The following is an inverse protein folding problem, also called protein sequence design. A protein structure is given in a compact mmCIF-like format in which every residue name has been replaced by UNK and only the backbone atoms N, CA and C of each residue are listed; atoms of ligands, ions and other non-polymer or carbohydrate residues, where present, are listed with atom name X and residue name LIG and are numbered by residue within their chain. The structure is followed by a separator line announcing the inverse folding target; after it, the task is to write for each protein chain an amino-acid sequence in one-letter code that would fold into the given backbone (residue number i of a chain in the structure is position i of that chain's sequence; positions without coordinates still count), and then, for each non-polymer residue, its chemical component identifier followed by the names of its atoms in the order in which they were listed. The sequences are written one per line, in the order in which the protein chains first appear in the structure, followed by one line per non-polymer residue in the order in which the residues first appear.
data_IF_677046761716
#
_entry.id   IF_677046761716
#
_cell.length_a   1.000
_cell.length_b   1.000
_cell.length_c   1.000
_cell.angle_alpha   90.00
_cell.angle_beta   90.00
_cell.angle_gamma   90.00
#
_symmetry.space_group_name_H-M   'P 1'
#
loop_
_entity.id
_entity.type
_entity.pdbx_description
1 polymer ?
#
# COMPACT_ATOMS: atom_id res chain seq x y z
N UNK A 1 18.17 -5.00 -2.41
CA UNK A 1 16.84 -4.49 -2.68
C UNK A 1 17.01 -3.02 -1.92
N UNK A 2 17.46 -2.10 -3.19
CA UNK A 2 17.67 -0.81 -2.82
C UNK A 2 16.43 0.28 -3.41
N UNK A 3 15.15 -0.67 -4.19
CA UNK A 3 13.55 -0.10 -4.50
C UNK A 3 13.36 0.97 -3.01
N UNK A 4 13.17 0.28 -2.32
CA UNK A 4 12.62 0.63 -1.22
C UNK A 4 13.11 2.39 -0.19
N UNK A 5 14.65 2.32 -0.43
CA UNK A 5 15.07 3.52 0.12
C UNK A 5 14.74 4.87 -0.54
N UNK A 6 14.22 5.60 0.05
CA UNK A 6 13.27 6.85 -0.54
C UNK A 6 12.19 7.15 -0.77
N UNK A 7 11.72 5.79 -1.14
CA UNK A 7 10.38 5.51 -2.14
C UNK A 7 9.23 5.93 -1.52
N UNK A 8 8.02 6.49 -1.89
CA UNK A 8 7.01 6.85 -1.37
C UNK A 8 6.03 5.85 -1.97
N UNK A 9 5.59 5.05 -0.80
CA UNK A 9 4.95 3.70 -1.27
C UNK A 9 3.23 4.40 -0.89
N UNK A 10 2.22 3.01 -1.70
CA UNK A 10 1.35 3.24 -1.58
C UNK A 10 0.97 1.26 -1.01
N UNK A 11 0.06 1.55 0.03
CA UNK A 11 -0.31 -0.10 0.68
C UNK A 11 -1.93 0.02 0.42
N UNK A 12 -2.13 -0.97 -0.45
CA UNK A 12 -3.53 -1.06 -0.60
C UNK A 12 -4.15 -2.47 -0.27
N UNK A 13 -5.54 -2.68 0.14
CA UNK A 13 -5.84 -3.52 0.86
C UNK A 13 -4.91 -3.39 2.50
N UNK A 14 -5.22 -2.11 3.10
CA UNK A 14 -3.44 -2.00 4.28
C UNK A 14 -4.01 -2.76 5.18
N UNK A 15 -5.36 -3.24 5.58
CA UNK A 15 -5.77 -3.88 6.76
C UNK A 15 -4.99 -3.18 8.37
N UNK A 16 -4.43 -3.76 8.81
CA UNK A 16 -3.52 -3.37 9.69
C UNK A 16 -2.06 -2.04 10.06
N UNK A 17 -1.80 -2.04 8.43
CA UNK A 17 -0.55 -1.62 7.91
C UNK A 17 0.46 -2.84 8.12
N UNK A 18 0.63 -3.98 7.53
CA UNK A 18 1.86 -4.56 8.03
C UNK A 18 2.55 -4.46 6.88
N UNK A 19 2.58 -4.38 5.45
CA UNK A 19 3.44 -4.18 4.57
C UNK A 19 3.83 -2.51 4.72
N UNK A 20 2.90 -1.61 4.61
CA UNK A 20 3.59 -0.41 4.15
C UNK A 20 4.11 -0.04 5.87
N UNK A 21 4.21 -0.46 6.91
CA UNK A 21 4.97 -0.64 8.19
C UNK A 21 6.13 -0.47 7.82
N UNK A 22 6.43 -2.24 7.29
CA UNK A 22 7.37 -2.88 7.08
C UNK A 22 8.35 -2.40 5.75
N UNK A 23 8.10 -1.53 4.69
CA UNK A 23 8.16 -0.56 4.08
C UNK A 23 8.82 0.85 4.78
N UNK A 24 8.17 1.54 5.57
CA UNK A 24 8.94 2.30 6.42
C UNK A 24 10.31 1.97 7.18
N UNK A 25 9.85 1.02 7.98
CA UNK A 25 11.32 0.05 8.56
C UNK A 25 12.79 0.13 7.67
N UNK A 26 12.26 -0.22 6.27
CA UNK A 26 13.09 -0.67 5.48
C UNK A 26 13.92 0.98 4.78
N UNK A 27 13.32 1.85 4.92
CA UNK A 27 13.62 3.33 4.16
C UNK A 27 12.82 3.47 3.69
N UNK A 28 11.94 3.43 3.28
CA UNK A 28 10.67 4.40 2.50
C UNK A 28 10.70 5.87 3.00
N UNK A 29 10.43 6.34 1.92
CA UNK A 29 10.01 8.22 2.82
C UNK A 29 8.99 8.46 3.48
N UNK A 30 7.90 7.56 2.81
CA UNK A 30 6.31 7.82 2.99
C UNK A 30 5.56 6.63 2.53
N UNK A 31 4.37 6.60 3.36
CA UNK A 31 3.68 5.32 3.07
C UNK A 31 2.33 6.12 3.32
N UNK A 32 1.23 6.00 1.84
CA UNK A 32 -0.20 6.34 1.98
C UNK A 32 -0.75 4.86 2.46
N UNK A 33 -1.50 4.63 3.00
CA UNK A 33 -2.45 3.30 3.26
C UNK A 33 -4.27 3.70 2.42
N UNK A 34 -4.31 2.74 1.70
CA UNK A 34 -5.65 2.69 1.52
C UNK A 34 -6.47 1.50 1.97
N UNK A 35 -7.53 1.83 2.77
CA UNK A 35 -7.96 1.08 3.32
C UNK A 35 -9.75 1.36 3.55
N UNK A 36 -10.53 0.09 3.47
CA UNK A 36 -11.98 0.70 3.84
C UNK A 36 -12.97 0.00 4.74
N UNK A 37 -11.94 -0.80 5.14
CA UNK A 37 -13.00 -1.10 6.57
C UNK A 37 -12.72 -0.74 7.74
N UNK A 38 -13.75 -0.36 8.68
CA UNK A 38 -13.17 0.32 9.70
C UNK A 38 -12.60 -0.07 10.65
N UNK A 39 -13.09 -1.09 10.77
CA UNK A 39 -12.26 -1.79 12.23
C UNK A 39 -10.40 -1.90 12.01
N UNK A 40 -10.42 -2.38 10.89
CA UNK A 40 -9.83 -2.71 9.91
C UNK A 40 -8.67 -1.18 10.28
N UNK A 41 -9.02 0.52 9.91
CA UNK A 41 -8.31 1.62 10.10
C UNK A 41 -8.02 2.03 11.09
N UNK A 42 -9.41 1.66 12.16
CA UNK A 42 -8.93 1.96 13.52
C UNK A 42 -7.30 1.03 14.28
N UNK A 43 -7.38 -0.15 13.72
CA UNK A 43 -5.85 -0.77 14.10
C UNK A 43 -4.74 -0.10 13.36
N UNK A 44 -5.07 0.14 12.19
CA UNK A 44 -3.89 0.73 11.53
C UNK A 44 -3.49 1.78 12.29
N UNK A 45 -4.40 3.02 12.33
CA UNK A 45 -4.21 4.05 12.86
C UNK A 45 -3.85 4.03 14.32
N UNK A 46 -3.94 2.85 14.82
CA UNK A 46 -3.47 2.75 16.85
C UNK A 46 -1.53 1.96 16.31
N UNK A 47 -1.73 1.32 15.06
CA UNK A 47 -0.27 1.04 15.30
C UNK A 47 0.34 1.97 14.26
N UNK A 48 0.16 3.14 13.90
CA UNK A 48 1.20 4.06 13.23
C UNK A 48 1.25 4.95 14.78
N UNK A 49 0.27 5.14 15.91
CA UNK A 49 0.69 6.18 16.48
C UNK A 49 1.72 5.04 17.32
N UNK A 50 0.94 4.23 17.63
CA UNK A 50 2.13 3.60 19.20
C UNK A 50 3.66 3.73 18.30
N UNK A 51 4.00 3.18 17.18
CA UNK A 51 5.43 3.14 16.13
C UNK A 51 6.09 4.69 15.77
N UNK A 52 4.80 5.66 16.40
CA UNK A 52 5.69 7.09 15.95
C UNK A 52 5.42 7.18 14.88
N UNK A 53 5.04 7.11 13.47
CA UNK A 53 4.93 7.16 12.07
C UNK A 53 4.02 8.07 11.53
N UNK A 54 3.32 9.07 12.48
CA UNK A 54 2.24 9.69 12.68
C UNK A 54 2.75 10.96 10.82
N UNK A 55 3.94 11.33 10.69
CA UNK A 55 4.81 12.56 10.27
C UNK A 55 4.87 11.41 8.85
N UNK A 56 5.20 10.37 8.73
CA UNK A 56 5.51 9.75 7.76
C UNK A 56 4.51 8.89 6.69
N UNK A 57 3.37 9.34 7.68
CA UNK A 57 2.26 8.09 6.56
C UNK A 57 0.92 9.39 6.22
N UNK A 58 -0.02 8.43 5.36
CA UNK A 58 -1.18 9.16 4.86
C UNK A 58 -2.33 8.10 5.28
N UNK A 59 -3.74 7.97 5.54
CA UNK A 59 -4.41 7.08 5.71
C UNK A 59 -5.36 7.40 5.11
N UNK A 60 -5.95 6.53 4.25
CA UNK A 60 -7.44 7.25 3.25
C UNK A 60 -7.65 5.94 3.41
N UNK A 61 -9.77 6.60 3.95
CA UNK A 61 -10.32 5.33 3.96
C UNK A 61 -11.27 5.70 2.34
N UNK A 62 -10.75 4.27 1.43
CA UNK A 62 -11.11 3.57 0.11
C UNK A 62 -11.29 2.92 -0.28
N UNK A 63 -11.89 2.32 -1.59
CA UNK A 63 -11.84 1.01 -2.12
C UNK A 63 -10.75 1.34 -2.44
N UNK A 64 -10.03 0.17 -2.95
CA UNK A 64 -8.48 0.13 -3.18
C UNK A 64 -8.22 0.32 -4.92
N UNK A 65 -9.10 0.43 -5.65
CA UNK A 65 -9.46 0.75 -6.92
C UNK A 65 -9.53 2.39 -6.97
N UNK A 66 -10.56 2.73 -6.70
CA UNK A 66 -10.71 4.27 -6.72
C UNK A 66 -9.23 4.64 -5.58
N UNK A 67 -8.43 4.33 -4.50
CA UNK A 67 -8.06 5.28 -4.01
C UNK A 67 -6.68 5.33 -5.09
N UNK A 68 -5.90 3.98 -5.90
CA UNK A 68 -5.08 4.20 -6.48
C UNK A 68 -5.14 4.82 -7.53
N UNK A 69 -6.22 5.27 -8.18
CA UNK A 69 -6.49 6.08 -9.43
C UNK A 69 -6.46 7.75 -8.82
N UNK A 70 -6.20 8.02 -7.55
CA UNK A 70 -6.02 9.51 -6.73
C UNK A 70 -4.41 10.19 -6.90
N UNK A 71 -3.54 8.90 -7.06
CA UNK A 71 -1.79 9.23 -6.93
C UNK A 71 -1.47 8.77 -7.76
N UNK A 72 -0.45 9.75 -8.64
CA UNK A 72 0.10 9.54 -9.68
C UNK A 72 1.75 9.75 -9.17
N UNK A 73 1.89 9.94 -8.05
CA UNK A 73 3.59 10.37 -7.89
C UNK A 73 3.95 9.41 -6.71
N UNK A 74 4.11 7.77 -7.24
CA UNK A 74 3.73 6.66 -6.26
C UNK A 74 5.02 5.92 -6.99
N UNK A 75 6.25 5.48 -6.17
CA UNK A 75 7.50 4.92 -6.73
C UNK A 75 7.42 3.40 -6.49
N UNK A 76 6.82 3.04 -5.55
CA UNK A 76 5.75 1.30 -5.16
C UNK A 76 4.23 1.07 -5.02
N UNK A 77 4.29 0.43 -5.32
CA UNK A 77 2.04 0.19 -5.23
C UNK A 77 2.48 -1.19 -4.62
N UNK A 78 2.38 -1.66 -2.93
CA UNK A 78 1.75 -2.58 -2.45
C UNK A 78 0.66 -3.51 -2.05
N UNK A 79 -0.17 -4.37 -2.34
CA UNK A 79 -1.02 -4.81 -2.25
C UNK A 79 -1.54 -6.32 -1.95
N UNK A 80 -2.16 -6.55 -1.13
CA UNK A 80 -2.49 -8.07 -0.41
C UNK A 80 -3.92 -8.17 -0.26
N UNK A 81 -4.93 -8.20 -1.50
CA UNK A 81 -6.23 -8.10 -1.38
C UNK A 81 -6.64 -9.33 -0.82
N UNK A 82 -8.03 -9.57 -0.72
CA UNK A 82 -8.60 -10.80 0.14
C UNK A 82 -8.49 -11.82 -0.95
N UNK A 83 -8.82 -13.17 -1.06
CA UNK A 83 -8.51 -14.53 -1.92
C UNK A 83 -9.82 -14.45 -2.85
N UNK A 84 -10.84 -13.76 -2.40
CA UNK A 84 -11.93 -13.64 -3.48
C UNK A 84 -12.04 -12.20 -4.21
N UNK A 85 -10.92 -11.65 -4.37
CA UNK A 85 -10.66 -10.44 -5.20
C UNK A 85 -10.82 -10.79 -6.67
N UNK A 86 -11.99 -10.49 -7.28
CA UNK A 86 -12.13 -10.82 -8.70
C UNK A 86 -11.35 -9.85 -9.75
N UNK A 87 -11.32 -8.64 -9.45
CA UNK A 87 -10.25 -7.22 -9.63
C UNK A 87 -9.04 -7.20 -10.14
N UNK A 88 -8.68 -8.21 -10.02
CA UNK A 88 -6.84 -8.09 -10.36
C UNK A 88 -6.43 -7.43 -11.51
N UNK A 89 -7.19 -7.90 -12.74
CA UNK A 89 -6.95 -7.19 -14.12
C UNK A 89 -6.88 -6.01 -13.88
N UNK A 90 -7.67 -5.41 -13.15
CA UNK A 90 -8.13 -4.13 -13.23
C UNK A 90 -6.64 -3.37 -12.38
N UNK A 91 -6.09 -3.66 -11.47
CA UNK A 91 -5.32 -3.87 -10.67
C UNK A 91 -3.92 -3.38 -11.18
N UNK A 92 -3.60 -4.52 -11.74
CA UNK A 92 -2.89 -4.62 -12.27
C UNK A 92 -2.50 -3.69 -13.96
N UNK A 93 -3.54 -3.47 -14.49
CA UNK A 93 -3.45 -2.44 -15.56
C UNK A 93 -2.97 -0.78 -14.79
N UNK A 94 -3.60 -0.18 -13.64
CA UNK A 94 -2.96 0.67 -13.21
C UNK A 94 -1.80 1.06 -12.59
N UNK A 95 -0.97 0.11 -12.68
CA UNK A 95 0.49 0.27 -11.85
C UNK A 95 1.69 -0.83 -11.69
N UNK A 96 2.50 -0.60 -11.83
CA UNK A 96 3.78 -1.91 -11.21
C UNK A 96 2.89 -2.02 -9.69
N UNK A 97 2.58 -3.40 -9.68
CA UNK A 97 2.55 -3.93 -7.93
C UNK A 97 4.29 -4.91 -7.80
N UNK A 98 4.12 -4.53 -6.58
CA UNK A 98 5.01 -6.08 -5.69
C UNK A 98 4.03 -6.46 -4.98
N UNK A 99 3.34 -7.68 -4.92
CA UNK A 99 3.12 -8.83 -3.95
C UNK A 99 4.38 -9.13 -3.14
N UNK A 100 3.58 -9.98 -1.74
CA UNK A 100 4.19 -10.10 -1.12
C UNK A 100 5.68 -11.39 -1.03
N UNK A 101 5.40 -11.79 -2.54
CA UNK A 101 6.50 -13.04 -3.17
C UNK A 101 7.89 -12.13 -3.50
N UNK A 102 6.91 -10.59 -3.85
CA UNK A 102 8.44 -10.20 -4.62
C UNK A 102 8.13 -10.07 -6.18
N UNK A 103 7.02 -10.57 -6.93
CA UNK A 103 6.76 -10.82 -8.49
C UNK A 103 6.35 -9.51 -8.69
N UNK A 104 6.93 -8.89 -9.75
CA UNK A 104 6.49 -7.26 -10.14
C UNK A 104 6.15 -7.99 -11.50
N UNK A 105 4.33 -7.65 -11.80
CA UNK A 105 3.74 -7.65 -13.21
C UNK A 105 4.02 -6.69 -14.17
N UNK A 106 5.08 -7.00 -14.77
CA UNK A 106 4.79 -6.28 -15.81
C UNK A 106 3.62 -6.19 -16.56
N UNK A 107 2.74 -5.46 -17.36
CA UNK A 107 2.25 -5.14 -18.55
C UNK A 107 3.66 -5.84 -19.34
N UNK A 108 3.52 -6.88 -20.09
CA UNK A 108 3.79 -6.61 -21.28
C UNK A 108 3.40 -6.42 -22.75
N UNK A 109 3.84 -5.50 -23.27
CA UNK A 109 3.69 -4.86 -24.33
C UNK A 109 3.47 -5.74 -25.44
#
# INVERSE_FOLDING_TARGET
MDVIIGARVLDLFAGSGALGIEALSRGAAHCTFIERDKDALASLQENIKKLDLTSRTTVVRADAISGLARYTDIDLVLADPPYDFAKWQQLLQSTQIIDSDGVSARPET
#
